data_IF_626799655388
#
_entry.id   IF_626799655388
#
_cell.length_a   1.000
_cell.length_b   1.000
_cell.length_c   1.000
_cell.angle_alpha   90.00
_cell.angle_beta   90.00
_cell.angle_gamma   90.00
#
_symmetry.space_group_name_H-M   'P 1'
#
loop_
_entity.id
_entity.type
_entity.pdbx_description
1 polymer ?
#
# COMPACT_ATOMS: atom_id res chain seq x y z
N UNK A 1 -1.88 -40.57 49.04
CA UNK A 1 -0.88 -40.70 48.06
C UNK A 1 -1.31 -39.35 47.25
N UNK A 2 0.24 -38.47 47.38
CA UNK A 2 0.38 -37.05 46.52
C UNK A 2 0.39 -37.07 45.49
N UNK A 3 0.19 -36.75 44.64
CA UNK A 3 0.12 -37.16 42.73
C UNK A 3 1.58 -36.34 42.73
N UNK A 4 2.37 -36.63 41.55
CA UNK A 4 3.76 -36.13 41.00
C UNK A 4 3.76 -34.57 40.75
N UNK A 5 4.27 -33.71 40.89
CA UNK A 5 4.99 -32.46 39.77
C UNK A 5 5.65 -33.50 39.13
N UNK A 6 5.16 -33.18 37.35
CA UNK A 6 6.56 -33.43 36.82
C UNK A 6 6.83 -31.58 36.14
N UNK A 7 7.98 -31.33 35.90
CA UNK A 7 8.15 -30.42 35.17
C UNK A 7 8.74 -30.49 33.61
N UNK A 8 8.68 -29.31 32.86
CA UNK A 8 9.27 -29.25 31.50
C UNK A 8 7.92 -29.17 30.51
N UNK A 9 7.63 -27.99 29.66
CA UNK A 9 6.91 -27.94 28.78
C UNK A 9 6.70 -26.42 28.01
N UNK A 10 7.97 -25.58 27.75
CA UNK A 10 7.84 -24.34 27.20
C UNK A 10 7.21 -24.60 26.03
N UNK A 11 5.68 -23.92 26.01
CA UNK A 11 5.38 -23.32 24.84
C UNK A 11 5.03 -22.21 24.80
N UNK A 12 6.29 -21.17 24.48
CA UNK A 12 5.62 -20.23 23.72
C UNK A 12 4.30 -19.85 23.04
N UNK A 13 3.25 -19.28 23.42
CA UNK A 13 2.48 -18.47 22.48
C UNK A 13 2.88 -16.90 22.90
N UNK A 14 4.01 -16.71 22.12
CA UNK A 14 4.12 -15.45 21.79
C UNK A 14 2.93 -14.95 20.62
N UNK A 15 1.87 -14.39 21.26
CA UNK A 15 0.78 -13.73 20.41
C UNK A 15 1.46 -12.92 19.85
N UNK A 16 1.25 -13.57 18.55
CA UNK A 16 2.42 -12.08 17.89
C UNK A 16 1.37 -10.81 17.83
N UNK A 17 1.98 -9.69 18.18
CA UNK A 17 1.58 -8.23 18.04
C UNK A 17 1.20 -8.34 16.58
N UNK A 18 -0.41 -8.47 16.59
CA UNK A 18 -0.22 -7.31 15.41
C UNK A 18 -1.40 -6.21 15.99
N UNK A 19 0.47 -5.36 15.79
CA UNK A 19 0.33 -4.04 15.81
C UNK A 19 0.11 -3.52 14.30
N UNK A 20 -0.97 -3.53 13.81
CA UNK A 20 -1.16 -2.37 12.80
C UNK A 20 -0.97 -1.35 13.67
N UNK A 21 0.99 -1.39 12.88
CA UNK A 21 1.76 -0.01 12.81
C UNK A 21 1.34 0.94 11.80
N UNK A 22 -0.09 1.29 11.41
CA UNK A 22 -0.75 2.51 11.12
C UNK A 22 0.17 3.98 11.46
N UNK A 23 1.48 3.59 11.33
CA UNK A 23 2.35 4.71 11.74
C UNK A 23 3.46 5.20 10.35
N UNK A 24 2.75 6.08 9.93
CA UNK A 24 3.26 6.79 8.90
C UNK A 24 3.82 6.49 7.60
N UNK A 25 2.91 6.75 6.95
CA UNK A 25 3.38 7.09 5.18
C UNK A 25 4.77 7.25 5.38
N UNK A 26 5.77 6.42 5.20
CA UNK A 26 7.17 6.54 5.08
C UNK A 26 7.76 8.21 4.43
N UNK A 27 8.44 9.22 4.81
CA UNK A 27 8.87 9.97 4.33
C UNK A 27 9.19 9.74 3.13
N UNK A 28 9.83 9.08 3.07
CA UNK A 28 10.50 8.12 1.91
C UNK A 28 9.73 8.11 0.85
N UNK A 29 8.77 7.34 1.37
CA UNK A 29 7.32 6.33 0.19
C UNK A 29 6.85 7.48 -0.82
N UNK A 30 6.47 8.65 -0.37
CA UNK A 30 5.44 9.54 -0.90
C UNK A 30 6.61 10.02 -2.33
N UNK A 31 7.74 10.63 -2.06
CA UNK A 31 8.35 10.80 -3.43
C UNK A 31 8.94 9.48 -4.53
N UNK A 32 8.50 8.54 -3.73
CA UNK A 32 9.14 7.28 -4.75
C UNK A 32 7.43 6.81 -5.32
N UNK A 33 6.49 7.29 -4.68
CA UNK A 33 5.00 6.93 -5.51
C UNK A 33 5.21 8.43 -6.09
N UNK A 34 5.50 9.24 -5.77
CA UNK A 34 5.60 10.63 -6.83
C UNK A 34 6.43 10.45 -8.07
N UNK A 35 7.53 9.78 -7.74
CA UNK A 35 8.43 9.30 -9.35
C UNK A 35 7.82 8.18 -9.93
N UNK A 36 7.26 7.24 -9.38
CA UNK A 36 6.43 5.90 -9.97
C UNK A 36 5.22 6.54 -10.92
N UNK A 37 4.18 7.41 -9.92
CA UNK A 37 3.12 8.12 -10.86
C UNK A 37 4.18 8.43 -12.60
N UNK A 38 5.07 9.73 -12.22
CA UNK A 38 5.44 9.97 -13.14
C UNK A 38 5.77 9.26 -14.26
N UNK A 39 6.96 8.26 -14.00
CA UNK A 39 7.39 6.97 -15.06
C UNK A 39 5.86 6.55 -15.76
N UNK A 40 4.78 6.57 -15.03
CA UNK A 40 3.83 5.20 -15.32
C UNK A 40 2.98 6.57 -16.53
N UNK A 41 2.84 7.55 -16.04
CA UNK A 41 2.58 8.89 -16.79
C UNK A 41 3.05 8.63 -18.06
N UNK A 42 4.38 8.89 -18.16
CA UNK A 42 5.60 9.21 -19.14
C UNK A 42 5.57 7.57 -20.51
N UNK A 43 4.75 5.83 -19.69
CA UNK A 43 4.77 5.12 -20.08
C UNK A 43 3.68 4.80 -20.62
N UNK A 44 3.60 4.17 -22.21
CA UNK A 44 2.98 3.85 -23.11
C UNK A 44 2.06 2.58 -22.78
N UNK A 45 0.68 2.32 -22.81
CA UNK A 45 -0.26 1.45 -22.48
C UNK A 45 0.59 -0.10 -22.82
N UNK A 46 1.30 -0.09 -24.07
CA UNK A 46 2.41 -1.95 -24.33
C UNK A 46 3.69 -2.18 -23.46
N UNK A 47 3.48 -0.60 -21.71
CA UNK A 47 4.79 -0.89 -20.81
C UNK A 47 4.39 -2.49 -20.21
N UNK A 48 5.28 -3.56 -20.20
CA UNK A 48 4.89 -4.14 -19.15
C UNK A 48 5.56 -4.07 -17.51
N UNK A 49 4.70 -3.94 -16.75
CA UNK A 49 5.25 -3.92 -15.02
C UNK A 49 5.68 -4.96 -14.57
N UNK A 50 6.93 -4.77 -14.14
CA UNK A 50 7.23 -5.79 -13.37
C UNK A 50 6.72 -5.49 -11.81
N UNK A 51 6.52 -6.59 -11.26
CA UNK A 51 6.07 -7.22 -10.11
C UNK A 51 6.89 -6.69 -8.60
N UNK A 52 7.90 -5.96 -8.99
CA UNK A 52 9.13 -5.21 -8.02
C UNK A 52 8.32 -4.13 -7.93
N UNK A 53 7.09 -3.35 -8.58
CA UNK A 53 6.58 -2.31 -8.55
C UNK A 53 5.07 -2.01 -7.63
N UNK A 54 4.76 -3.50 -7.40
CA UNK A 54 3.45 -3.75 -6.57
C UNK A 54 3.13 -3.56 -5.29
N UNK A 55 4.62 -2.79 -4.51
CA UNK A 55 4.37 -2.49 -3.48
C UNK A 55 4.13 -0.96 -3.19
N UNK A 56 4.79 -0.51 -4.79
CA UNK A 56 3.70 1.16 -4.99
C UNK A 56 2.73 1.08 -5.52
N UNK A 57 2.26 0.33 -6.04
CA UNK A 57 0.49 0.12 -6.59
C UNK A 57 -0.20 -0.06 -5.24
N UNK A 58 0.07 -1.18 -4.37
CA UNK A 58 -0.63 -0.89 -3.25
C UNK A 58 -0.67 -0.13 -2.22
N UNK A 59 0.51 0.57 -1.63
CA UNK A 59 0.89 2.08 -1.21
C UNK A 59 -0.72 3.12 -1.82
N UNK A 60 0.01 3.40 -2.80
CA UNK A 60 -1.34 4.30 -4.02
C UNK A 60 -2.54 3.84 -3.60
N UNK A 61 -2.95 2.31 -3.50
CA UNK A 61 -4.00 2.01 -3.59
C UNK A 61 -4.77 2.26 -1.75
N UNK A 62 -3.88 2.29 -0.90
CA UNK A 62 -4.22 2.50 0.62
C UNK A 62 -4.00 4.19 0.47
N UNK A 63 -3.52 4.90 -0.04
CA UNK A 63 -3.70 6.39 0.41
C UNK A 63 -4.95 6.64 -0.32
N UNK A 64 -5.40 6.24 -1.57
CA UNK A 64 -6.41 6.75 -2.39
C UNK A 64 -7.57 6.50 -1.45
N UNK A 65 -7.81 5.48 -0.61
CA UNK A 65 -8.64 5.02 -0.03
C UNK A 65 -8.63 5.68 1.26
N UNK A 66 -7.59 6.16 2.07
CA UNK A 66 -7.37 6.91 3.39
C UNK A 66 -7.66 8.28 3.16
N UNK A 67 -7.72 8.61 1.83
CA UNK A 67 -8.06 10.34 1.29
C UNK A 67 -9.38 10.26 0.76
N UNK A 68 -10.15 9.10 1.09
CA UNK A 68 -11.43 9.10 0.17
C UNK A 68 -11.78 9.02 -0.85
N UNK A 69 -11.10 9.25 -1.87
CA UNK A 69 -11.18 9.20 -3.43
C UNK A 69 -11.63 8.38 -3.57
N UNK A 70 -13.47 8.04 -3.37
CA UNK A 70 -14.51 7.40 -3.67
C UNK A 70 -14.40 6.60 -5.54
N UNK A 71 -13.74 7.34 -6.16
CA UNK A 71 -14.22 7.20 -7.62
C UNK A 71 -12.77 6.37 -7.88
N UNK A 72 -12.28 6.83 -7.72
CA UNK A 72 -10.55 5.99 -7.81
C UNK A 72 -10.84 4.53 -7.37
N UNK A 73 -10.38 4.90 -6.15
CA UNK A 73 -10.74 3.36 -5.27
C UNK A 73 -11.40 1.98 -5.70
N UNK A 74 -12.97 2.62 -6.08
CA UNK A 74 -13.84 2.11 -6.92
C UNK A 74 -12.97 1.11 -8.32
N UNK A 75 -12.26 1.97 -8.75
CA UNK A 75 -11.84 1.44 -10.39
C UNK A 75 -11.01 0.29 -9.83
N UNK A 76 -10.36 0.60 -8.68
CA UNK A 76 -9.13 -0.71 -8.13
C UNK A 76 -10.18 -2.18 -7.43
N UNK A 77 -10.78 -1.41 -6.86
CA UNK A 77 -12.36 -2.90 -6.79
C UNK A 77 -12.75 -3.72 -7.88
N UNK A 78 -12.84 -3.06 -9.15
CA UNK A 78 -13.43 -3.53 -10.31
C UNK A 78 -13.05 -4.35 -10.55
N UNK A 79 -13.60 -5.81 -10.66
CA UNK A 79 -12.98 -7.29 -10.73
C UNK A 79 -12.36 -7.47 -12.67
N UNK A 80 -11.59 -8.11 -12.60
CA UNK A 80 -10.70 -8.22 -14.32
C UNK A 80 -9.94 -6.59 -14.70
N UNK A 81 -9.54 -5.67 -13.90
CA UNK A 81 -9.03 -4.81 -14.20
C UNK A 81 -7.76 -4.74 -13.49
N UNK A 82 -6.77 -4.53 -14.10
CA UNK A 82 -5.08 -4.48 -13.37
C UNK A 82 -5.28 -3.33 -12.91
N UNK A 83 -4.92 -3.31 -11.22
CA UNK A 83 -4.99 -1.75 -10.64
C UNK A 83 -3.60 -0.76 -11.66
N UNK A 84 -2.57 -1.75 -12.37
CA UNK A 84 -1.89 -0.60 -13.18
C UNK A 84 -2.58 -0.10 -14.10
N UNK A 85 -3.20 -0.62 -14.88
CA UNK A 85 -4.32 0.19 -16.15
C UNK A 85 -4.65 1.20 -15.31
N UNK A 86 -5.64 1.05 -14.06
CA UNK A 86 -6.01 1.83 -12.54
C UNK A 86 -5.15 3.14 -12.76
N UNK A 87 -4.05 2.89 -12.28
CA UNK A 87 -2.93 3.62 -12.04
C UNK A 87 -2.54 4.48 -13.01
N UNK A 88 -2.24 4.11 -14.22
CA UNK A 88 -2.03 4.40 -15.89
C UNK A 88 -3.53 5.64 -16.11
N UNK A 89 -4.61 5.26 -16.10
CA UNK A 89 -5.49 6.50 -16.16
C UNK A 89 -5.57 7.12 -15.30
N UNK A 90 -5.04 6.88 -14.00
CA UNK A 90 -5.61 7.89 -13.15
C UNK A 90 -4.24 9.00 -12.42
N UNK A 91 -3.16 8.63 -13.56
CA UNK A 91 -1.82 8.86 -13.26
C UNK A 91 -1.68 10.29 -12.84
N UNK A 92 -2.27 11.58 -13.27
CA UNK A 92 -2.11 12.99 -13.17
C UNK A 92 -3.01 13.04 -11.99
N UNK A 93 -4.30 12.79 -11.61
CA UNK A 93 -4.54 12.55 -10.55
C UNK A 93 -4.13 12.10 -9.22
N UNK A 94 -3.68 10.61 -9.04
CA UNK A 94 -3.20 9.93 -8.37
C UNK A 94 -1.55 11.20 -7.65
N UNK A 95 -0.90 11.82 -8.70
CA UNK A 95 0.14 12.83 -8.68
C UNK A 95 -0.39 13.55 -7.61
N UNK A 96 -1.43 14.38 -7.81
CA UNK A 96 -1.76 15.67 -7.40
C UNK A 96 -2.89 15.12 -5.56
N UNK A 97 -3.01 13.91 -5.28
CA UNK A 97 -3.42 13.33 -4.22
C UNK A 97 -2.50 12.77 -3.62
N UNK A 98 -1.08 12.40 -4.10
CA UNK A 98 0.36 12.32 -3.51
C UNK A 98 0.45 13.74 -2.92
N UNK A 99 0.77 15.04 -3.87
CA UNK A 99 1.06 15.89 -3.43
C UNK A 99 0.64 16.75 -2.46
N UNK A 100 -1.31 16.92 -2.66
CA UNK A 100 -1.60 17.09 -1.57
C UNK A 100 -1.31 16.22 0.31
N UNK A 101 -1.12 15.06 -0.21
CA UNK A 101 -0.56 14.69 1.35
C UNK A 101 0.82 15.05 1.45
N UNK A 102 1.29 15.23 0.46
CA UNK A 102 3.08 15.48 0.97
C UNK A 102 2.97 17.20 1.96
N UNK A 103 2.41 17.97 1.21
CA UNK A 103 2.07 19.36 1.63
C UNK A 103 1.03 19.77 2.79
N UNK A 104 0.19 18.66 3.16
CA UNK A 104 -0.60 18.86 4.28
C UNK A 104 0.44 18.70 5.68
N UNK A 105 1.24 17.98 5.53
CA UNK A 105 2.56 17.03 6.49
C UNK A 105 3.56 18.23 6.67
N UNK A 106 3.29 19.08 6.33
CA UNK A 106 4.57 20.32 6.66
C UNK A 106 4.11 21.43 7.29
#
# INVERSE_FOLDING_TARGET
MPGRQSPFGKKFHRKLQMEHNNDIMDNNKLPEMLAFLQKVSEMNEDTVYDSSDEYLVNAIIDLVKEQGHTSIAEEFDTPFLHSMITIQKWAEELKVIVIENFSDKK
#
